data_IF_646949952507
#
_entry.id   IF_646949952507
#
_cell.length_a   1.000
_cell.length_b   1.000
_cell.length_c   1.000
_cell.angle_alpha   90.00
_cell.angle_beta   90.00
_cell.angle_gamma   90.00
#
_symmetry.space_group_name_H-M   'P 1'
#
loop_
_entity.id
_entity.type
_entity.pdbx_description
1 polymer ?
#
# COMPACT_ATOMS: atom_id res chain seq x y z
N UNK A 1 -21.90 22.75 -10.27
CA UNK A 1 -20.40 21.51 -9.90
C UNK A 1 -20.68 21.28 -8.77
N UNK A 2 -20.84 20.16 -8.24
CA UNK A 2 -21.30 19.60 -7.54
C UNK A 2 -19.86 19.79 -6.36
N UNK A 3 -19.70 20.21 -5.17
CA UNK A 3 -18.14 19.45 -4.82
C UNK A 3 -17.96 18.14 -4.32
N UNK A 4 -17.56 17.11 -4.66
CA UNK A 4 -17.33 16.19 -4.54
C UNK A 4 -16.55 16.21 -3.37
N UNK A 5 -16.75 16.31 -2.07
CA UNK A 5 -15.94 16.06 -0.83
C UNK A 5 -15.06 15.01 -0.92
N UNK A 6 -13.48 14.89 -0.54
CA UNK A 6 -12.57 14.09 -0.33
C UNK A 6 -13.54 12.74 0.12
N UNK A 7 -13.08 11.52 -0.39
CA UNK A 7 -13.43 10.45 0.63
C UNK A 7 -12.85 10.47 2.16
N UNK A 8 -11.86 10.54 2.34
CA UNK A 8 -11.61 10.62 4.01
C UNK A 8 -12.52 11.21 4.13
N UNK A 9 -13.14 12.33 3.96
CA UNK A 9 -14.41 13.30 4.72
C UNK A 9 -15.33 12.38 5.46
N UNK A 10 -15.79 11.32 4.35
CA UNK A 10 -16.92 10.50 4.44
C UNK A 10 -16.70 9.48 5.67
N UNK A 11 -15.27 9.03 5.78
CA UNK A 11 -14.59 8.16 7.10
C UNK A 11 -15.51 8.97 8.30
N UNK A 12 -16.57 8.55 8.76
CA UNK A 12 -16.35 9.25 10.40
C UNK A 12 -16.23 7.79 11.43
N UNK A 13 -15.27 8.57 11.89
CA UNK A 13 -14.18 7.88 13.17
C UNK A 13 -15.29 7.39 14.21
N UNK A 14 -15.65 6.06 14.30
CA UNK A 14 -16.31 5.97 15.40
C UNK A 14 -15.58 6.15 16.51
N UNK A 15 -15.37 6.86 17.96
CA UNK A 15 -14.49 6.94 18.67
C UNK A 15 -15.38 5.71 19.76
N UNK A 16 -14.94 4.59 19.56
CA UNK A 16 -15.24 3.48 20.79
C UNK A 16 -13.74 3.96 21.73
N UNK A 17 -14.10 4.30 22.95
CA UNK A 17 -13.02 4.50 23.80
C UNK A 17 -11.99 3.25 24.37
N UNK A 18 -12.38 2.01 23.54
CA UNK A 18 -11.52 1.14 24.21
C UNK A 18 -11.49 0.36 22.73
N UNK A 19 -10.88 -0.07 21.91
CA UNK A 19 -10.65 -0.72 20.97
C UNK A 19 -10.54 -2.55 21.19
N UNK A 20 -11.81 -3.17 21.35
CA UNK A 20 -11.71 -4.51 21.42
C UNK A 20 -10.76 -5.42 20.76
N UNK A 21 -9.90 -6.23 21.66
CA UNK A 21 -9.31 -6.84 20.47
C UNK A 21 -10.37 -8.38 19.46
N UNK A 22 -11.48 -8.06 19.71
CA UNK A 22 -11.97 -9.27 19.55
C UNK A 22 -12.99 -8.46 18.17
N UNK A 23 -12.93 -7.39 18.33
CA UNK A 23 -13.52 -6.52 16.99
C UNK A 23 -12.14 -6.20 16.12
N UNK A 24 -10.96 -6.08 16.55
CA UNK A 24 -9.72 -5.87 15.55
C UNK A 24 -9.70 -7.03 14.77
N UNK A 25 -9.67 -8.08 15.24
CA UNK A 25 -9.93 -10.00 14.75
C UNK A 25 -10.86 -9.70 13.70
N UNK A 26 -12.47 -9.41 14.25
CA UNK A 26 -13.42 -9.63 13.41
C UNK A 26 -13.28 -8.54 12.49
N UNK A 27 -12.84 -7.25 12.23
CA UNK A 27 -12.05 -6.94 11.37
C UNK A 27 -11.04 -7.29 9.85
N UNK A 28 -10.28 -7.70 10.89
CA UNK A 28 -9.10 -8.09 10.01
C UNK A 28 -9.34 -9.77 9.06
N UNK A 29 -10.25 -10.51 9.83
CA UNK A 29 -11.21 -11.58 8.83
C UNK A 29 -11.96 -11.43 8.30
N UNK A 30 -13.04 -9.93 8.28
CA UNK A 30 -13.27 -9.71 7.05
C UNK A 30 -12.46 -9.11 6.17
N UNK A 31 -11.55 -8.54 6.12
CA UNK A 31 -10.75 -8.09 5.10
C UNK A 31 -10.15 -8.94 4.51
N UNK A 32 -9.64 -10.04 5.59
CA UNK A 32 -8.81 -11.19 4.91
C UNK A 32 -9.85 -12.83 4.13
N UNK A 33 -11.22 -12.24 4.40
CA UNK A 33 -12.40 -13.42 3.32
C UNK A 33 -12.70 -12.23 2.55
N UNK A 34 -12.39 -11.28 1.98
CA UNK A 34 -12.64 -10.04 0.83
C UNK A 34 -12.44 -10.67 -0.50
N UNK A 35 -13.57 -10.59 -1.28
CA UNK A 35 -13.14 -11.33 -2.59
C UNK A 35 -12.84 -10.21 -3.59
N UNK A 36 -12.21 -10.09 -4.46
CA UNK A 36 -12.12 -9.30 -5.91
C UNK A 36 -13.38 -8.33 -6.48
N UNK A 37 -14.22 -8.79 -6.57
CA UNK A 37 -15.40 -8.27 -6.72
C UNK A 37 -16.04 -7.10 -5.16
N UNK A 38 -15.68 -7.50 -4.75
CA UNK A 38 -16.25 -6.88 -2.98
C UNK A 38 -15.05 -5.51 -2.80
N UNK A 39 -13.88 -5.38 -3.58
CA UNK A 39 -13.23 -4.39 -3.70
C UNK A 39 -13.21 -3.21 -4.95
N UNK A 40 -13.53 -2.46 -3.86
CA UNK A 40 -12.92 -0.81 -5.45
C UNK A 40 -11.62 -0.85 -6.04
N UNK A 41 -10.81 -1.38 -6.85
CA UNK A 41 -10.05 -1.80 -7.47
C UNK A 41 -9.24 -0.12 -7.91
N UNK A 42 -10.12 0.43 -8.37
CA UNK A 42 -10.23 1.59 -9.07
C UNK A 42 -10.83 3.05 -8.69
N UNK A 43 -10.93 3.30 -7.43
CA UNK A 43 -11.24 4.15 -6.74
C UNK A 43 -11.42 5.54 -7.85
N UNK A 44 -10.44 5.68 -8.31
CA UNK A 44 -10.22 6.84 -8.99
C UNK A 44 -10.90 7.00 -10.60
N UNK A 45 -11.96 6.08 -10.86
CA UNK A 45 -11.88 5.80 -12.52
C UNK A 45 -12.56 7.05 -12.53
N UNK A 46 -13.44 7.85 -11.68
CA UNK A 46 -14.67 9.12 -12.22
C UNK A 46 -14.31 10.42 -11.83
N UNK A 47 -12.63 10.09 -11.24
CA UNK A 47 -11.82 11.34 -11.30
C UNK A 47 -11.24 11.49 -12.17
N UNK A 48 -10.67 10.55 -12.93
CA UNK A 48 -9.80 11.11 -14.04
C UNK A 48 -10.28 11.63 -15.42
N UNK A 49 -11.20 11.84 -15.62
CA UNK A 49 -11.83 12.83 -16.76
C UNK A 49 -11.72 12.01 -17.81
N UNK A 50 -11.16 12.87 -18.92
CA UNK A 50 -10.69 12.45 -19.99
C UNK A 50 -9.60 11.12 -20.34
N UNK A 51 -9.42 10.70 -18.81
CA UNK A 51 -8.91 8.89 -19.17
C UNK A 51 -7.43 8.74 -18.70
N UNK A 52 -6.71 10.46 -18.31
CA UNK A 52 -5.45 10.49 -17.99
C UNK A 52 -4.66 11.14 -16.21
N UNK A 53 -4.04 10.15 -16.10
CA UNK A 53 -3.48 10.29 -14.34
C UNK A 53 -2.76 11.54 -15.11
N UNK A 54 -2.62 12.73 -13.92
CA UNK A 54 -0.90 13.39 -14.41
C UNK A 54 0.34 12.67 -14.52
N UNK A 55 0.99 13.08 -14.70
CA UNK A 55 2.32 12.04 -15.02
C UNK A 55 2.83 12.29 -13.96
N UNK A 56 2.94 13.60 -12.72
CA UNK A 56 3.65 12.90 -11.33
C UNK A 56 2.87 12.39 -10.46
N UNK A 57 1.91 11.68 -10.31
CA UNK A 57 1.05 10.47 -9.78
C UNK A 57 2.37 9.03 -10.33
N UNK A 58 2.88 9.25 -10.96
CA UNK A 58 3.76 7.81 -11.20
C UNK A 58 4.72 8.39 -11.24
N UNK A 59 5.97 9.16 -9.86
CA UNK A 59 6.87 9.33 -9.68
C UNK A 59 7.31 8.20 -8.61
N UNK A 60 8.20 7.83 -8.75
CA UNK A 60 8.93 6.87 -7.85
C UNK A 60 9.84 7.46 -7.47
N UNK A 61 9.82 7.55 -5.50
CA UNK A 61 10.96 8.15 -4.86
C UNK A 61 10.32 8.74 -4.05
N UNK A 62 11.09 9.27 -2.86
CA UNK A 62 10.82 9.67 -1.71
C UNK A 62 10.22 11.01 -1.49
N UNK A 63 8.79 11.17 -1.05
CA UNK A 63 8.41 12.62 -0.83
C UNK A 63 8.88 13.00 0.84
N UNK A 64 8.72 14.32 0.82
CA UNK A 64 9.42 15.18 1.70
C UNK A 64 8.21 16.19 2.51
N UNK A 65 7.51 16.06 3.54
CA UNK A 65 6.49 17.00 4.05
C UNK A 65 7.62 17.49 5.42
N UNK A 66 8.31 18.60 5.70
CA UNK A 66 8.43 19.15 6.99
C UNK A 66 10.25 18.29 7.14
N UNK A 67 9.91 17.52 8.52
CA UNK A 67 10.68 16.27 8.77
C UNK A 67 10.16 15.09 8.37
N UNK A 68 9.02 14.62 7.91
CA UNK A 68 8.86 13.30 7.45
C UNK A 68 9.63 13.43 5.93
N UNK A 69 10.12 12.02 5.85
CA UNK A 69 10.59 11.64 4.18
C UNK A 69 9.79 9.90 4.46
N UNK A 70 8.74 10.14 3.15
CA UNK A 70 7.88 8.68 2.93
C UNK A 70 8.33 8.09 1.70
N UNK A 71 8.40 7.17 1.25
CA UNK A 71 8.99 6.78 -0.30
C UNK A 71 7.28 6.47 -0.91
N UNK A 72 7.37 7.13 -1.84
CA UNK A 72 6.18 6.45 -2.58
C UNK A 72 6.41 5.57 -4.09
N UNK A 73 5.63 4.84 -3.97
CA UNK A 73 5.78 3.83 -5.22
C UNK A 73 4.30 3.43 -6.10
N UNK A 74 4.48 4.02 -6.72
CA UNK A 74 2.94 4.16 -7.61
C UNK A 74 2.91 2.35 -8.38
N UNK A 75 4.19 2.16 -8.75
CA UNK A 75 4.38 0.73 -8.67
C UNK A 75 3.35 -0.51 -7.84
N UNK A 76 3.16 0.01 -6.60
CA UNK A 76 2.55 -0.78 -6.31
C UNK A 76 0.65 -0.92 -5.86
N UNK A 77 0.48 0.10 -6.42
CA UNK A 77 -0.92 0.76 -6.81
C UNK A 77 -1.60 1.36 -8.05
N UNK A 78 -0.83 0.24 -9.12
CA UNK A 78 -0.77 0.25 -10.77
C UNK A 78 -2.58 0.15 -11.10
N UNK A 79 -3.19 -0.35 -10.31
CA UNK A 79 -4.77 -0.80 -9.88
C UNK A 79 -5.14 0.46 -10.26
N UNK A 80 -5.49 1.68 -8.97
CA UNK A 80 -6.24 2.44 -8.74
C UNK A 80 -5.82 3.43 -10.16
N UNK A 81 -4.88 3.37 -10.73
CA UNK A 81 -4.77 4.00 -12.29
C UNK A 81 -5.21 3.60 -13.10
N UNK A 82 -5.81 1.91 -13.00
CA UNK A 82 -6.46 1.68 -14.50
C UNK A 82 -5.54 0.78 -15.01
N UNK A 83 -4.28 0.45 -14.31
CA UNK A 83 -3.41 -0.42 -15.35
C UNK A 83 -3.52 -1.99 -14.49
N UNK A 84 -2.74 -2.91 -15.26
CA UNK A 84 -2.96 -4.31 -14.45
C UNK A 84 -2.15 -4.22 -13.46
N UNK A 85 -1.51 -5.09 -12.39
CA UNK A 85 -1.18 -5.14 -11.42
C UNK A 85 0.24 -5.68 -11.64
N UNK A 86 1.28 -5.75 -11.71
CA UNK A 86 2.63 -6.20 -12.00
C UNK A 86 3.16 -6.46 -10.63
N UNK A 87 4.31 -7.36 -10.37
CA UNK A 87 5.15 -7.55 -9.26
C UNK A 87 5.81 -5.88 -9.43
N UNK A 88 5.69 -5.37 -8.17
CA UNK A 88 6.82 -4.10 -8.16
C UNK A 88 7.88 -4.71 -7.38
N UNK A 89 8.46 -3.24 -7.70
CA UNK A 89 10.43 -3.45 -7.36
C UNK A 89 9.63 -3.79 -5.79
N UNK A 90 10.95 -4.18 -5.02
CA UNK A 90 11.47 -4.03 -3.22
C UNK A 90 11.09 -2.03 -2.62
N UNK A 91 10.58 -2.55 -1.69
CA UNK A 91 10.44 -1.30 -0.93
C UNK A 91 11.57 -0.92 -0.81
N UNK A 92 11.90 0.82 -1.10
CA UNK A 92 12.94 1.84 -0.25
C UNK A 92 13.18 1.23 0.84
N UNK A 93 14.89 0.98 0.78
CA UNK A 93 15.55 0.41 2.22
C UNK A 93 15.43 1.93 3.18
N UNK A 94 14.94 1.83 4.16
CA UNK A 94 15.44 2.88 5.33
C UNK A 94 16.53 2.81 5.75
N UNK A 95 17.21 3.85 5.88
CA UNK A 95 18.48 4.60 6.87
C UNK A 95 18.73 4.07 8.11
N UNK A 96 17.70 4.38 8.81
CA UNK A 96 17.43 3.83 10.07
C UNK A 96 16.37 3.07 10.30
N UNK A 97 15.83 1.98 11.07
CA UNK A 97 14.78 1.68 11.02
C UNK A 97 14.89 0.88 12.55
N UNK A 98 14.32 1.44 13.85
CA UNK A 98 14.63 0.84 14.76
C UNK A 98 12.78 0.84 15.46
N UNK A 99 12.53 -0.72 15.70
CA UNK A 99 11.93 -1.64 16.86
C UNK A 99 11.84 -1.26 18.36
N UNK A 100 11.34 -0.61 19.03
CA UNK A 100 11.38 -0.68 20.17
C UNK A 100 10.82 -1.89 20.98
N UNK A 101 10.47 -2.32 22.12
CA UNK A 101 10.22 -2.95 23.21
C UNK A 101 8.55 -2.87 22.92
N UNK A 102 7.43 -1.72 22.57
CA UNK A 102 6.29 -1.53 22.60
C UNK A 102 6.16 -1.40 20.84
N UNK A 103 4.89 -1.28 20.18
CA UNK A 103 4.13 -1.07 18.76
C UNK A 103 4.24 1.05 18.66
N UNK A 104 4.84 1.06 19.74
CA UNK A 104 4.72 3.20 20.17
C UNK A 104 5.87 3.31 19.75
N UNK A 105 6.95 2.46 19.71
CA UNK A 105 8.45 2.58 19.79
C UNK A 105 9.01 2.53 17.97
N UNK A 106 7.93 2.07 17.03
CA UNK A 106 8.74 2.07 16.03
C UNK A 106 8.51 3.38 15.10
N UNK A 107 10.21 3.51 14.78
CA UNK A 107 10.76 4.51 14.36
C UNK A 107 11.67 4.09 12.73
N UNK A 108 10.95 4.76 11.65
CA UNK A 108 11.86 3.95 9.83
C UNK A 108 12.07 6.00 9.44
N UNK A 109 13.56 6.00 9.18
CA UNK A 109 13.75 6.93 8.57
C UNK A 109 14.38 6.66 7.12
N UNK A 110 13.93 7.52 6.26
CA UNK A 110 13.96 7.12 5.20
C UNK A 110 15.01 8.20 4.18
N UNK A 111 16.10 8.78 3.74
CA UNK A 111 17.05 9.55 2.68
C UNK A 111 16.21 10.52 1.75
N UNK A 112 16.32 11.54 2.05
CA UNK A 112 15.92 12.51 0.84
C UNK A 112 16.97 12.74 0.16
N UNK A 113 16.66 12.92 -1.15
CA UNK A 113 17.68 13.48 -1.72
C UNK A 113 16.88 14.60 -2.77
N UNK A 114 16.99 16.44 -2.52
CA UNK A 114 16.54 17.34 -2.95
C UNK A 114 16.76 17.21 -4.32
N UNK A 115 17.84 16.91 -4.79
CA UNK A 115 17.90 17.16 -6.44
C UNK A 115 16.84 16.09 -7.16
N UNK A 116 16.49 14.91 -6.52
CA UNK A 116 15.19 14.03 -7.25
C UNK A 116 13.91 15.01 -7.71
N UNK A 117 13.54 16.14 -7.23
CA UNK A 117 12.32 16.82 -6.96
C UNK A 117 12.69 17.56 -8.02
N UNK A 118 14.04 18.47 -8.80
CA UNK A 118 14.22 19.12 -9.68
C UNK A 118 14.21 18.41 -10.83
N UNK A 119 14.98 17.19 -10.88
CA UNK A 119 14.70 16.01 -11.56
C UNK A 119 13.52 15.11 -11.75
N UNK A 120 12.70 15.09 -11.13
CA UNK A 120 11.66 14.31 -10.95
C UNK A 120 10.96 13.33 -12.49
N UNK A 121 10.98 14.46 -13.54
CA UNK A 121 10.86 13.15 -14.62
C UNK A 121 12.00 12.35 -14.96
N UNK A 122 12.84 12.33 -14.45
CA UNK A 122 14.09 11.29 -14.26
C UNK A 122 13.16 10.24 -13.65
N UNK A 123 12.47 10.38 -12.49
CA UNK A 123 11.92 9.45 -11.43
C UNK A 123 10.46 8.99 -12.04
N UNK A 124 9.84 9.05 -12.95
CA UNK A 124 8.86 8.56 -13.49
C UNK A 124 8.92 7.33 -13.77
N UNK A 125 7.88 6.07 -13.28
CA UNK A 125 7.32 4.96 -14.10
C UNK A 125 7.29 5.50 -15.32
N UNK A 126 8.38 4.23 -16.16
CA UNK A 126 8.06 4.38 -17.67
C UNK A 126 7.18 3.51 -18.36
N UNK A 127 6.56 4.25 -19.20
CA UNK A 127 5.43 3.55 -19.67
C UNK A 127 4.87 2.19 -19.22
N UNK A 128 6.31 1.43 -19.95
CA UNK A 128 6.78 -0.15 -19.86
C UNK A 128 6.20 -0.25 -18.77
N UNK A 129 7.25 0.15 -17.55
CA UNK A 129 6.38 -0.59 -15.95
C UNK A 129 5.45 -0.34 -15.65
N UNK A 130 4.51 0.93 -16.35
CA UNK A 130 3.46 1.03 -15.89
C UNK A 130 2.34 -0.33 -16.26
N UNK A 131 2.56 -0.90 -17.09
CA UNK A 131 2.01 -2.29 -17.83
C UNK A 131 0.85 -1.49 -18.75
N UNK A 132 0.03 -2.31 -19.01
CA UNK A 132 -1.45 -2.14 -19.70
C UNK A 132 -2.28 -1.53 -19.12
N UNK A 133 -3.18 -0.64 -19.96
CA UNK A 133 -4.51 -0.80 -18.75
C UNK A 133 -5.09 -1.96 -18.87
N UNK A 134 -5.73 -2.13 -17.76
CA UNK A 134 -6.64 -2.99 -16.75
C UNK A 134 -8.03 -2.86 -17.71
N UNK A 135 -8.09 -4.39 -18.38
CA UNK A 135 -9.92 -4.49 -19.27
C UNK A 135 -10.77 -4.73 -18.09
N UNK A 136 -10.71 -5.23 -17.09
CA UNK A 136 -10.94 -5.68 -15.64
C UNK A 136 -10.03 -4.89 -14.02
N UNK A 137 -11.10 -4.36 -13.12
CA UNK A 137 -9.95 -3.78 -12.43
C UNK A 137 -9.20 -4.42 -11.11
N UNK A 138 -9.97 -5.53 -11.77
CA UNK A 138 -9.12 -6.41 -10.41
C UNK A 138 -7.77 -7.41 -10.82
N UNK A 139 -7.68 -7.30 -12.61
CA UNK A 139 -6.78 -7.96 -12.89
C UNK A 139 -5.26 -7.75 -12.40
N UNK A 140 -4.34 -8.69 -12.56
CA UNK A 140 -2.60 -8.77 -12.13
C UNK A 140 -1.91 -9.64 -13.20
N UNK A 141 -0.51 -9.53 -13.33
CA UNK A 141 0.27 -10.37 -13.66
C UNK A 141 0.16 -11.66 -13.16
N UNK A 142 0.39 -13.07 -13.76
CA UNK A 142 0.16 -14.13 -13.18
C UNK A 142 0.85 -14.30 -11.85
N UNK A 143 1.93 -13.48 -12.22
CA UNK A 143 3.03 -13.69 -11.26
C UNK A 143 2.91 -13.12 -9.85
N UNK A 144 1.89 -11.57 -9.75
CA UNK A 144 1.09 -10.92 -8.91
C UNK A 144 0.99 -11.39 -7.36
N UNK A 145 -0.11 -12.52 -7.82
CA UNK A 145 -0.57 -12.84 -6.92
C UNK A 145 0.33 -14.25 -6.08
N UNK A 146 0.86 -14.78 -5.96
CA UNK A 146 1.78 -15.53 -5.65
C UNK A 146 2.88 -15.07 -4.89
N UNK A 147 3.38 -13.70 -5.35
CA UNK A 147 4.55 -12.65 -4.67
C UNK A 147 3.10 -12.21 -3.67
N UNK A 148 2.19 -11.26 -3.83
CA UNK A 148 2.12 -10.74 -2.64
C UNK A 148 1.73 -11.68 -1.57
N UNK A 149 0.84 -12.90 -1.95
CA UNK A 149 0.78 -13.26 -0.55
C UNK A 149 1.79 -14.14 0.25
N UNK A 150 2.89 -13.79 -0.53
CA UNK A 150 4.40 -14.30 -0.17
C UNK A 150 4.83 -12.95 0.84
N UNK A 151 4.61 -12.47 0.50
CA UNK A 151 5.62 -10.82 0.90
C UNK A 151 4.91 -9.93 1.05
N UNK A 152 3.67 -9.96 0.32
CA UNK A 152 3.12 -8.05 1.06
C UNK A 152 1.56 -8.80 1.57
N UNK A 153 1.55 -9.95 1.52
CA UNK A 153 0.14 -10.51 2.50
C UNK A 153 0.50 -11.49 3.61
N UNK A 154 1.40 -11.71 4.57
CA UNK A 154 1.68 -12.19 5.55
C UNK A 154 0.61 -11.72 6.54
N UNK A 155 -0.52 -13.36 6.59
CA UNK A 155 -2.20 -13.28 6.79
C UNK A 155 -2.09 -11.51 8.28
N UNK A 156 -3.29 -10.20 7.98
CA UNK A 156 -3.14 -9.23 8.76
C UNK A 156 -3.33 -9.66 10.28
N UNK A 157 -3.20 -11.14 10.20
CA UNK A 157 -3.39 -12.05 11.94
C UNK A 157 -2.12 -11.85 12.48
N UNK A 158 -2.09 -11.59 13.49
CA UNK A 158 -0.49 -11.78 14.28
C UNK A 158 -0.05 -12.82 14.53
N UNK A 159 0.87 -13.82 13.92
CA UNK A 159 1.07 -15.31 14.10
C UNK A 159 1.18 -16.05 15.67
N UNK A 160 1.19 -14.89 16.94
CA UNK A 160 1.24 -15.42 18.18
C UNK A 160 -0.27 -15.89 18.52
N UNK A 161 -1.10 -15.96 17.88
CA UNK A 161 -2.62 -15.92 18.09
C UNK A 161 -2.90 -17.08 17.30
N UNK A 162 -2.36 -17.74 16.25
CA UNK A 162 -2.82 -18.83 15.55
C UNK A 162 -3.09 -20.19 16.78
N UNK A 163 -4.00 -20.57 16.54
CA UNK A 163 -3.72 -22.34 16.83
C UNK A 163 -3.24 -22.57 16.59
N UNK A 164 -2.09 -23.53 17.42
CA UNK A 164 -1.31 -24.11 16.86
C UNK A 164 -0.67 -25.59 15.87
N UNK A 165 -1.64 -25.34 14.90
CA UNK A 165 -1.91 -26.75 13.86
C UNK A 165 -1.27 -25.99 12.43
N UNK A 166 -0.73 -24.55 11.88
CA UNK A 166 -0.48 -24.66 10.50
C UNK A 166 1.00 -23.77 10.74
N UNK A 167 1.82 -24.57 10.95
CA UNK A 167 3.21 -24.23 10.07
C UNK A 167 3.88 -22.57 10.55
N UNK A 168 4.47 -23.07 11.53
CA UNK A 168 5.74 -21.57 11.75
C UNK A 168 6.76 -21.05 10.35
N UNK A 169 6.04 -20.06 9.89
CA UNK A 169 7.43 -19.27 9.11
C UNK A 169 8.22 -18.18 9.59
N UNK A 170 9.07 -17.96 9.91
CA UNK A 170 10.13 -17.44 10.53
C UNK A 170 10.13 -16.07 9.63
N UNK A 171 8.50 -14.76 10.48
CA UNK A 171 9.60 -13.51 10.29
C UNK A 171 10.70 -12.97 10.49
N UNK A 172 11.46 -12.89 9.76
CA UNK A 172 12.81 -12.09 9.48
C UNK A 172 13.08 -10.44 9.29
N UNK A 173 12.71 -9.77 10.20
CA UNK A 173 13.35 -8.51 9.60
C UNK A 173 13.05 -7.46 8.95
N UNK A 174 12.40 -7.65 7.45
CA UNK A 174 11.94 -7.23 6.79
C UNK A 174 11.01 -7.21 5.79
N UNK A 175 9.82 -7.62 6.61
CA UNK A 175 8.76 -8.27 6.10
C UNK A 175 7.79 -6.81 6.62
N UNK A 176 7.74 -6.53 7.88
CA UNK A 176 6.96 -5.57 8.78
C UNK A 176 6.90 -3.99 8.13
N UNK A 177 7.74 -3.83 7.09
CA UNK A 177 7.51 -2.35 6.69
C UNK A 177 6.50 -2.15 5.61
N UNK A 178 5.82 -3.78 5.17
CA UNK A 178 4.41 -3.31 4.10
C UNK A 178 3.55 -3.64 4.06
N UNK A 179 3.15 -3.40 5.55
CA UNK A 179 1.74 -3.74 5.92
C UNK A 179 1.23 -1.85 6.03
N UNK A 180 1.84 -1.58 6.16
CA UNK A 180 1.34 0.36 5.52
C UNK A 180 1.06 0.74 4.47
N UNK A 181 1.52 -0.17 3.70
CA UNK A 181 1.28 -0.09 2.13
C UNK A 181 -0.03 -0.55 1.45
N UNK A 182 -0.80 -1.30 2.30
CA UNK A 182 -1.96 -1.71 1.23
C UNK A 182 -3.44 -1.42 1.78
N UNK A 183 -3.18 0.28 2.32
CA UNK A 183 -4.66 0.15 2.39
C UNK A 183 -4.56 1.77 1.91
#
# INVERSE_FOLDING_TARGET
>A
MDYVQPRVCRWVQKHETVMNIDKVRSIRRTLDELRPSEVTWDPYVNHRGNGHVHAMAFYSGTLKYMDVVEPYHPERILRQFGHVQSMPDPPYRPLEAHRGPSALKYSVKYGFQADNWERWRNHLLAPEVRGEKAEFEFLATPDYLPWFLKVSHPLITNPRYFDDDMVATTIVDNELLEVLYVV
#
